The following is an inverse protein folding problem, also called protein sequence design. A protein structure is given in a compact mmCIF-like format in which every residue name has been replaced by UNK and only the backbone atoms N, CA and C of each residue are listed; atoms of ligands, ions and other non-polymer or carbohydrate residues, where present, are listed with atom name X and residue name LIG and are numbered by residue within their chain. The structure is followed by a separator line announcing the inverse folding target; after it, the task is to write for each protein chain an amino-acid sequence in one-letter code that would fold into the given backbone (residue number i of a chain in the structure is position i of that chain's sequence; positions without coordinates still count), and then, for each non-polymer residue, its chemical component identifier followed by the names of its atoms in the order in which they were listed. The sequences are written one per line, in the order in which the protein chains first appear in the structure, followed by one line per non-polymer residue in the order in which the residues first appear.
data_IF_592873078926
#
_entry.id   IF_592873078926
#
_cell.length_a   1.000
_cell.length_b   1.000
_cell.length_c   1.000
_cell.angle_alpha   90.00
_cell.angle_beta   90.00
_cell.angle_gamma   90.00
#
_symmetry.space_group_name_H-M   'P 1'
#
loop_
_entity.id
_entity.type
_entity.pdbx_description
1 polymer ?
#
# COMPACT_ATOMS: atom_id res chain seq x y z
N UNK A 1 -13.25 -16.77 7.79
CA UNK A 1 -13.63 -15.82 8.21
C UNK A 1 -13.81 -14.06 7.68
N UNK A 2 -14.53 -13.67 8.12
CA UNK A 2 -14.69 -11.98 7.50
C UNK A 2 -13.76 -10.53 8.28
N UNK A 3 -13.00 -10.70 7.06
CA UNK A 3 -11.88 -10.04 7.51
C UNK A 3 -12.16 -8.17 6.71
N UNK A 4 -12.14 -7.03 7.65
CA UNK A 4 -11.58 -5.91 7.32
C UNK A 4 -10.73 -5.10 7.15
N UNK A 5 -10.15 -4.46 5.95
CA UNK A 5 -9.22 -4.13 5.72
C UNK A 5 -9.27 -2.35 5.30
N UNK A 6 -8.20 -1.88 6.36
CA UNK A 6 -9.06 -0.06 6.44
C UNK A 6 -7.56 0.40 5.66
N UNK A 7 -7.95 1.87 5.55
CA UNK A 7 -6.83 2.58 4.11
C UNK A 7 -7.66 3.79 4.98
N UNK A 8 -6.44 4.47 5.21
CA UNK A 8 -6.95 5.82 5.94
C UNK A 8 -7.06 7.01 4.21
N UNK A 9 -5.97 6.05 3.46
CA UNK A 9 -6.37 6.95 1.91
C UNK A 9 -6.26 5.85 1.06
N UNK A 10 -7.00 6.18 -0.25
CA UNK A 10 -6.70 5.67 -1.15
C UNK A 10 -6.58 6.29 -2.71
N UNK A 11 -4.95 6.33 -2.59
CA UNK A 11 -4.24 7.02 -3.76
C UNK A 11 -3.41 5.53 -4.18
N UNK A 12 -2.50 6.38 -5.52
CA UNK A 12 -1.96 5.56 -6.04
C UNK A 12 -0.38 5.39 -5.05
N UNK A 13 -0.10 5.46 -3.81
CA UNK A 13 1.44 5.00 -3.00
C UNK A 13 0.56 3.80 -2.73
N UNK A 14 2.28 3.21 -2.21
CA UNK A 14 2.25 1.58 -1.90
C UNK A 14 1.41 1.01 -0.86
N UNK A 15 0.88 1.64 -0.02
CA UNK A 15 0.10 1.36 0.92
C UNK A 15 -1.52 0.64 0.29
N UNK A 16 -1.99 1.55 -0.66
CA UNK A 16 -3.03 1.42 -1.12
C UNK A 16 -3.24 -0.18 -2.04
N UNK A 17 -2.23 0.24 -3.16
CA UNK A 17 -1.54 -0.94 -3.83
C UNK A 17 -1.54 -2.58 -2.93
N UNK A 18 -1.08 -2.41 -1.94
CA UNK A 18 -0.45 -3.43 -0.69
C UNK A 18 -1.40 -4.30 -0.45
N UNK A 19 -2.11 -3.41 0.31
CA UNK A 19 -3.78 -3.57 0.59
C UNK A 19 -4.93 -4.35 -0.03
N UNK A 20 -4.71 -3.87 -1.50
CA UNK A 20 -5.21 -4.68 -2.97
C UNK A 20 -4.68 -5.93 -3.05
N UNK A 21 -4.04 -6.01 -2.82
CA UNK A 21 -3.10 -6.91 -2.95
C UNK A 21 -3.34 -8.32 -2.04
N UNK A 22 -3.16 -8.33 -0.60
CA UNK A 22 -3.29 -8.80 0.47
C UNK A 22 -5.01 -8.97 1.27
N UNK A 23 -5.51 -8.12 0.20
CA UNK A 23 -7.00 -8.33 0.08
C UNK A 23 -7.22 -9.74 -1.03
N UNK A 24 -6.63 -9.53 -1.82
CA UNK A 24 -7.21 -10.19 -2.74
C UNK A 24 -6.36 -11.87 -2.46
N UNK A 25 -5.68 -12.05 -1.95
CA UNK A 25 -4.75 -12.87 -1.83
C UNK A 25 -5.23 -13.93 -0.70
N UNK A 26 -5.95 -12.56 0.21
CA UNK A 26 -6.72 -13.43 1.52
C UNK A 26 -7.95 -14.12 1.13
N UNK A 27 -8.73 -13.83 -0.28
CA UNK A 27 -9.84 -14.79 -0.40
C UNK A 27 -9.03 -15.49 -1.58
N UNK A 28 -8.19 -15.59 -2.51
CA UNK A 28 -8.24 -16.20 -3.24
C UNK A 28 -7.57 -17.62 -3.03
N UNK A 29 -6.61 -17.70 -1.58
CA UNK A 29 -5.54 -18.33 -0.98
C UNK A 29 -6.53 -19.04 0.50
N UNK A 30 -6.52 -18.33 1.08
CA UNK A 30 -7.11 -18.27 2.47
C UNK A 30 -9.10 -18.47 2.32
N UNK A 31 -9.14 -18.43 1.67
CA UNK A 31 -10.74 -18.41 1.37
C UNK A 31 -11.47 -16.97 1.97
N UNK A 32 -10.91 -16.67 2.70
CA UNK A 32 -11.53 -15.56 3.89
C UNK A 32 -12.33 -14.35 3.11
N UNK A 33 -13.50 -13.98 3.48
CA UNK A 33 -13.90 -12.69 2.74
C UNK A 33 -13.22 -11.21 3.39
N UNK A 34 -12.95 -9.95 2.10
CA UNK A 34 -12.09 -9.05 2.39
C UNK A 34 -13.44 -7.74 2.41
N UNK A 35 -13.61 -7.32 3.05
CA UNK A 35 -14.64 -6.15 3.23
C UNK A 35 -13.41 -5.02 3.02
N UNK A 36 -13.55 -3.90 2.47
CA UNK A 36 -12.10 -2.61 2.79
C UNK A 36 -13.26 -1.32 2.94
N UNK A 37 -12.51 -0.83 3.94
CA UNK A 37 -12.95 0.02 4.83
C UNK A 37 -12.24 1.26 4.42
N UNK A 38 -12.75 2.72 4.14
CA UNK A 38 -11.48 3.95 3.89
C UNK A 38 -12.23 5.34 4.63
N UNK A 39 -11.44 5.97 5.10
CA UNK A 39 -11.47 7.27 5.83
C UNK A 39 -12.04 8.11 4.32
N UNK A 40 -13.42 8.33 4.38
CA UNK A 40 -13.80 9.19 3.07
C UNK A 40 -13.84 10.73 3.43
N UNK A 41 -13.37 10.81 4.32
CA UNK A 41 -13.05 12.71 4.65
C UNK A 41 -11.54 12.85 4.20
N UNK A 42 -11.11 11.99 3.89
CA UNK A 42 -9.27 12.26 3.21
C UNK A 42 -9.23 12.77 1.89
N UNK A 43 -8.83 14.15 1.51
CA UNK A 43 -8.45 14.90 0.66
C UNK A 43 -7.33 14.11 -0.13
N UNK A 44 -7.43 13.31 0.32
CA UNK A 44 -6.08 12.57 -0.76
C UNK A 44 -6.46 11.59 -1.69
N UNK A 45 -7.71 10.61 -1.26
CA UNK A 45 -8.81 9.61 -1.74
C UNK A 45 -8.48 10.23 -3.64
N UNK A 46 -8.14 9.42 -4.24
CA UNK A 46 -8.61 9.36 -5.98
C UNK A 46 -9.56 8.49 -6.35
N UNK A 47 -10.76 9.03 -7.28
CA UNK A 47 -11.72 8.20 -7.55
C UNK A 47 -11.84 6.83 -8.00
N UNK A 48 -10.44 7.41 -9.40
CA UNK A 48 -9.90 5.68 -9.93
C UNK A 48 -9.41 4.67 -8.89
N UNK A 49 -8.81 5.19 -7.60
CA UNK A 49 -8.15 4.06 -6.79
C UNK A 49 -9.63 3.40 -6.07
N UNK A 50 -10.06 3.86 -5.49
CA UNK A 50 -11.77 3.61 -5.19
C UNK A 50 -12.20 2.91 -5.77
N UNK A 51 -12.82 2.92 -7.28
CA UNK A 51 -13.24 2.94 -8.15
C UNK A 51 -12.71 1.22 -8.44
N UNK A 52 -11.28 0.96 -9.17
CA UNK A 52 -10.27 -0.61 -8.56
C UNK A 52 -10.78 -1.37 -7.43
N UNK A 53 -11.06 -0.71 -6.37
CA UNK A 53 -11.05 -1.43 -5.08
C UNK A 53 -12.85 -2.07 -5.52
N UNK A 54 -13.66 -1.40 -5.60
CA UNK A 54 -15.13 -1.41 -5.57
C UNK A 54 -15.26 -2.26 -6.87
N UNK A 55 -14.62 -2.48 -7.91
CA UNK A 55 -14.69 -3.78 -8.84
C UNK A 55 -14.44 -4.96 -8.37
N UNK A 56 -13.71 -5.05 -7.20
CA UNK A 56 -13.33 -6.37 -6.89
C UNK A 56 -14.15 -6.58 -5.23
N UNK A 57 -14.09 -5.75 -4.20
CA UNK A 57 -14.24 -6.05 -3.29
C UNK A 57 -15.53 -5.19 -2.30
N UNK A 58 -16.77 -5.64 -1.52
CA UNK A 58 -17.50 -4.45 -1.25
C UNK A 58 -16.65 -3.35 -0.83
N UNK A 59 -16.59 -2.21 -0.30
CA UNK A 59 -15.82 -0.99 -0.40
C UNK A 59 -16.82 -0.12 0.18
N UNK A 60 -16.28 0.35 1.39
CA UNK A 60 -17.40 1.03 2.22
C UNK A 60 -16.21 2.17 2.91
N UNK A 61 -16.93 3.54 2.95
CA UNK A 61 -16.30 4.92 2.97
C UNK A 61 -17.17 4.94 4.62
N UNK A 62 -16.00 5.46 5.97
CA UNK A 62 -16.46 5.89 6.88
C UNK A 62 -15.67 7.23 7.31
N UNK A 63 -16.09 7.63 8.04
CA UNK A 63 -15.78 8.94 8.63
C UNK A 63 -14.08 9.11 9.16
N UNK A 64 -14.62 7.74 10.44
CA UNK A 64 -13.35 7.22 11.02
C UNK A 64 -13.14 5.97 11.78
N UNK A 65 -11.77 5.49 11.53
CA UNK A 65 -11.10 4.23 11.67
C UNK A 65 -12.85 3.58 12.79
N UNK A 66 -12.73 3.96 13.85
CA UNK A 66 -13.46 3.40 14.99
C UNK A 66 -15.36 3.36 14.63
N UNK A 67 -16.06 3.55 13.31
CA UNK A 67 -16.87 3.30 12.52
C UNK A 67 -17.26 2.18 12.33
N UNK A 68 -16.00 1.19 11.85
CA UNK A 68 -16.09 0.15 11.42
C UNK A 68 -16.56 -0.62 12.50
N UNK A 69 -16.78 -0.52 13.41
CA UNK A 69 -17.08 -1.31 14.48
C UNK A 69 -19.12 -1.61 14.45
N UNK A 70 -19.47 -0.32 13.71
CA UNK A 70 -21.10 -0.16 13.34
C UNK A 70 -21.25 -1.35 12.40
N UNK A 71 -20.65 -1.86 11.54
CA UNK A 71 -20.62 -3.03 10.33
C UNK A 71 -20.12 -4.20 11.29
N UNK A 72 -19.80 -4.57 12.60
CA UNK A 72 -19.52 -5.82 12.96
C UNK A 72 -19.91 -6.75 13.07
N UNK A 73 -21.92 -6.18 13.48
CA UNK A 73 -22.51 -7.54 13.35
C UNK A 73 -23.01 -7.44 11.87
N UNK A 74 -23.41 -6.70 11.16
CA UNK A 74 -24.13 -6.40 9.60
C UNK A 74 -22.66 -7.94 8.65
N UNK A 75 -21.74 -7.37 9.17
CA UNK A 75 -20.35 -8.27 8.20
C UNK A 75 -19.99 -9.40 8.94
N UNK A 76 -20.30 -9.79 10.39
CA UNK A 76 -19.62 -10.54 10.94
C UNK A 76 -18.09 -10.42 11.03
N UNK A 77 -17.77 -9.66 11.41
CA UNK A 77 -16.30 -8.68 11.37
C UNK A 77 -15.30 -9.64 12.31
N UNK A 78 -14.26 -10.36 11.94
CA UNK A 78 -13.30 -11.23 13.29
C UNK A 78 -12.36 -10.29 13.27
N UNK A 79 -11.79 -9.56 12.35
CA UNK A 79 -9.95 -8.83 12.30
C UNK A 79 -10.66 -7.37 11.38
N UNK A 80 -10.12 -6.33 12.11
CA UNK A 80 -9.60 -5.20 11.34
C UNK A 80 -7.69 -5.28 10.83
N UNK A 81 -7.92 -5.45 9.90
CA UNK A 81 -6.11 -5.39 9.31
C UNK A 81 -6.15 -3.46 8.96
N UNK A 82 -4.88 -3.50 9.62
CA UNK A 82 -4.52 -1.94 9.34
C UNK A 82 -2.93 -2.75 8.86
N UNK A 83 -2.29 -1.66 7.81
CA UNK A 83 -1.11 -1.60 7.05
C UNK A 83 -0.78 -0.27 7.87
N UNK A 84 -0.17 0.23 8.66
CA UNK A 84 0.52 1.89 8.89
C UNK A 84 1.94 1.66 9.96
N UNK A 85 2.60 3.14 10.00
CA UNK A 85 3.33 2.77 10.90
C UNK A 85 3.33 2.42 12.22
N UNK A 86 4.56 2.28 13.16
CA UNK A 86 4.68 1.46 14.02
C UNK A 86 3.98 2.12 15.53
N UNK A 87 3.97 3.71 15.34
CA UNK A 87 3.47 3.97 16.59
C UNK A 87 2.02 4.30 16.95
N UNK A 88 1.97 3.95 18.62
CA UNK A 88 1.27 4.35 19.60
C UNK A 88 -0.54 5.31 18.65
N UNK A 89 -1.78 4.70 18.58
CA UNK A 89 -2.67 5.78 18.07
C UNK A 89 -3.84 5.47 18.32
N UNK A 90 -5.00 5.81 17.71
CA UNK A 90 -6.39 5.43 17.94
C UNK A 90 -7.32 4.63 16.59
N UNK A 91 -6.04 4.06 16.13
CA UNK A 91 -6.29 2.69 15.44
C UNK A 91 -6.74 1.32 15.76
N UNK A 92 -7.40 1.24 17.23
CA UNK A 92 -7.91 0.18 17.54
C UNK A 92 -9.30 -0.08 18.04
N UNK A 93 -9.78 -1.19 17.92
CA UNK A 93 -11.25 -1.22 17.98
C UNK A 93 -11.47 -2.19 19.20
N UNK A 94 -12.47 -1.73 19.91
CA UNK A 94 -13.03 -2.73 21.24
C UNK A 94 -13.53 -3.72 21.17
N UNK A 95 -14.03 -3.86 19.84
CA UNK A 95 -15.15 -4.92 19.52
C UNK A 95 -14.31 -5.97 18.65
N UNK A 96 -13.62 -5.36 17.48
CA UNK A 96 -12.79 -6.26 17.01
C UNK A 96 -11.60 -6.67 16.68
N UNK A 97 -10.80 -7.55 16.54
CA UNK A 97 -9.46 -7.88 16.80
C UNK A 97 -8.59 -7.01 15.94
N UNK A 98 -7.94 -6.00 16.07
CA UNK A 98 -6.77 -5.22 15.03
C UNK A 98 -5.85 -5.88 15.01
N UNK A 99 -5.27 -6.22 13.93
CA UNK A 99 -4.47 -7.00 13.34
C UNK A 99 -3.35 -5.09 12.81
N UNK A 100 -1.65 -4.94 13.25
CA UNK A 100 -1.65 -4.12 13.06
C UNK A 100 0.11 -4.90 11.94
N UNK A 101 -0.19 -4.30 10.23
CA UNK A 101 1.04 -4.56 10.07
C UNK A 101 2.34 -3.44 9.53
N UNK A 102 3.09 -3.66 10.09
CA UNK A 102 3.90 -2.48 10.61
C UNK A 102 5.15 -1.82 8.94
N UNK A 103 4.80 -0.67 8.44
CA UNK A 103 5.73 -0.60 7.42
C UNK A 103 6.89 0.05 7.78
N UNK A 104 7.16 1.15 8.71
CA UNK A 104 8.43 1.62 9.46
C UNK A 104 8.53 0.58 11.18
N UNK A 105 9.89 0.90 11.80
CA UNK A 105 10.14 1.04 12.54
C UNK A 105 8.83 0.63 13.56
N UNK A 106 8.73 -0.30 14.21
CA UNK A 106 7.82 -0.68 15.52
C UNK A 106 8.81 -1.32 16.85
N UNK A 107 8.75 -0.26 18.15
CA UNK A 107 9.58 -0.96 19.45
C UNK A 107 8.39 -1.45 20.39
N UNK A 108 8.56 -2.36 20.86
CA UNK A 108 7.69 -3.63 21.31
C UNK A 108 6.80 -2.84 22.57
N UNK A 109 7.86 -1.70 22.88
CA UNK A 109 6.59 -1.08 24.10
C UNK A 109 5.57 -0.29 23.71
N UNK A 110 5.46 0.16 22.21
CA UNK A 110 4.37 0.91 21.83
C UNK A 110 3.20 -0.17 21.08
N UNK A 111 3.60 -2.22 21.51
CA UNK A 111 2.04 -2.73 21.19
C UNK A 111 1.01 -2.20 21.79
N UNK A 112 0.21 -2.10 20.68
CA UNK A 112 -1.07 -1.67 20.84
C UNK A 112 -2.47 -2.84 20.57
N UNK A 113 -2.22 -3.38 19.15
CA UNK A 113 -3.23 -4.36 18.52
C UNK A 113 -3.08 -5.82 19.11
N UNK A 114 -4.43 -6.26 18.52
CA UNK A 114 -4.05 -7.30 19.10
C UNK A 114 -3.22 -8.69 18.36
N UNK A 115 -2.55 -7.79 17.46
CA UNK A 115 -1.49 -8.86 16.25
C UNK A 115 -0.51 -8.11 15.81
N UNK A 116 0.83 -8.65 15.38
CA UNK A 116 2.03 -7.35 15.04
C UNK A 116 2.45 -8.54 14.31
N UNK A 117 2.67 -7.90 12.47
CA UNK A 117 3.78 -8.34 11.72
C UNK A 117 4.70 -6.96 10.99
N UNK A 118 6.24 -7.50 10.68
CA UNK A 118 6.34 -6.17 10.26
C UNK A 118 6.64 -6.89 8.35
N UNK A 119 6.94 -5.65 7.74
CA UNK A 119 6.57 -5.81 6.27
C UNK A 119 8.38 -6.36 5.66
N UNK A 120 9.20 -6.74 6.63
CA UNK A 120 10.41 -7.30 6.57
C UNK A 120 10.95 -8.38 7.57
N UNK A 121 11.91 -8.85 7.95
CA UNK A 121 12.85 -9.70 8.22
C UNK A 121 13.79 -8.49 9.08
N UNK A 122 14.28 -8.00 8.14
CA UNK A 122 15.09 -6.83 8.99
C UNK A 122 14.56 -6.05 9.95
N UNK A 123 13.52 -5.83 9.75
CA UNK A 123 12.49 -5.02 10.49
C UNK A 123 12.46 -5.85 12.06
N UNK A 124 11.77 -6.94 11.29
CA UNK A 124 11.49 -8.05 12.53
C UNK A 124 12.94 -8.48 13.43
N UNK A 125 13.97 -8.96 12.77
CA UNK A 125 14.97 -8.76 13.10
C UNK A 125 16.11 -7.74 14.45
N UNK A 126 15.85 -6.52 13.92
CA UNK A 126 16.24 -5.14 14.46
C UNK A 126 15.58 -4.96 15.95
N UNK A 127 13.95 -4.66 15.25
CA UNK A 127 13.17 -3.70 16.38
C UNK A 127 13.03 -4.63 17.40
N UNK A 128 12.90 -6.22 17.02
CA UNK A 128 11.58 -6.96 18.08
C UNK A 128 12.77 -8.45 18.07
N UNK A 129 14.17 -8.33 18.13
CA UNK A 129 14.76 -9.15 17.83
C UNK A 129 13.92 -10.63 17.44
N UNK A 130 13.35 -10.81 16.34
CA UNK A 130 12.70 -11.86 15.44
C UNK A 130 11.10 -12.12 16.92
N UNK A 131 10.87 -11.81 17.51
CA UNK A 131 9.34 -11.85 18.57
C UNK A 131 8.76 -12.15 17.96
N UNK A 132 8.38 -10.84 16.48
CA UNK A 132 7.30 -10.53 16.47
C UNK A 132 7.48 -10.63 14.86
N UNK A 133 6.34 -11.99 13.69
CA UNK A 133 6.64 -12.45 12.68
C UNK A 133 6.85 -11.19 11.80
N UNK A 134 7.32 -10.98 10.79
CA UNK A 134 7.30 -10.61 9.07
C UNK A 134 6.30 -11.10 8.33
N UNK A 135 6.01 -10.02 7.38
CA UNK A 135 4.65 -10.72 6.07
C UNK A 135 5.02 -9.80 5.27
N UNK A 136 6.33 -10.16 4.18
CA UNK A 136 6.73 -9.36 3.06
C UNK A 136 5.49 -9.18 1.85
N UNK A 137 5.50 -7.62 1.37
CA UNK A 137 4.58 -7.63 0.32
C UNK A 137 4.41 -8.69 -0.62
N UNK A 138 3.33 -8.33 -1.70
CA UNK A 138 2.86 -9.23 -2.14
C UNK A 138 3.05 -8.78 -3.84
N UNK A 139 3.76 -9.01 -4.19
CA UNK A 139 3.63 -8.09 -5.66
C UNK A 139 3.84 -9.26 -7.03
N UNK A 140 2.49 -9.01 -7.40
CA UNK A 140 2.55 -9.71 -8.67
C UNK A 140 3.15 -8.77 -9.71
N UNK A 141 3.78 -9.41 -10.32
CA UNK A 141 4.45 -8.99 -11.35
C UNK A 141 3.40 -9.35 -12.94
N UNK A 142 3.47 -8.28 -13.68
CA UNK A 142 2.88 -7.72 -14.42
C UNK A 142 3.25 -9.06 -15.81
N UNK A 143 2.66 -9.71 -16.56
CA UNK A 143 3.09 -10.29 -17.53
C UNK A 143 4.30 -9.04 -18.42
N UNK A 144 5.54 -9.29 -18.47
CA UNK A 144 6.27 -8.70 -19.37
C UNK A 144 5.09 -8.34 -21.04
N UNK A 145 5.07 -7.28 -21.12
CA UNK A 145 4.56 -7.04 -22.25
C UNK A 145 4.93 -6.09 -22.49
N UNK A 146 6.05 -5.87 -23.40
CA UNK A 146 7.64 -4.99 -24.41
C UNK A 146 6.52 -3.56 -25.06
N UNK A 147 5.34 -3.87 -24.65
CA UNK A 147 4.42 -2.46 -25.26
C UNK A 147 4.39 -1.07 -24.75
N UNK A 148 5.37 -0.90 -23.71
CA UNK A 148 5.57 0.55 -23.32
C UNK A 148 6.38 1.47 -24.08
N UNK A 149 7.80 0.54 -24.22
CA UNK A 149 8.33 1.29 -24.87
C UNK A 149 8.06 1.03 -26.31
N UNK A 150 7.43 0.51 -27.14
CA UNK A 150 6.86 0.66 -28.50
C UNK A 150 6.22 1.36 -28.51
N UNK A 151 5.23 1.79 -27.69
CA UNK A 151 4.34 3.32 -27.64
C UNK A 151 4.63 4.23 -27.40
N UNK A 152 5.37 4.40 -26.70
CA UNK A 152 6.49 5.49 -26.24
C UNK A 152 7.92 5.58 -27.72
N UNK A 153 7.59 4.59 -28.69
CA UNK A 153 8.47 4.78 -29.68
C UNK A 153 9.67 4.84 -29.32
N UNK A 154 10.42 4.09 -28.30
CA UNK A 154 11.98 4.05 -27.95
C UNK A 154 12.54 3.17 -28.41
N UNK A 155 13.87 3.60 -28.92
CA UNK A 155 14.47 2.03 -29.84
C UNK A 155 14.68 1.32 -28.80
N UNK A 156 15.26 0.01 -29.21
CA UNK A 156 15.33 -1.51 -28.48
C UNK A 156 16.73 -1.08 -27.73
N UNK A 157 17.88 -0.60 -28.21
CA UNK A 157 18.91 -0.11 -28.49
C UNK A 157 19.02 1.18 -26.57
N UNK A 158 18.13 1.70 -26.85
CA UNK A 158 18.54 2.95 -25.98
C UNK A 158 18.12 2.67 -24.27
N UNK A 159 18.62 3.37 -23.54
CA UNK A 159 18.91 3.29 -22.19
C UNK A 159 17.65 4.08 -21.83
N UNK A 160 16.94 3.17 -20.98
CA UNK A 160 15.85 3.70 -20.31
C UNK A 160 16.14 4.00 -18.80
N UNK A 161 15.91 5.13 -18.11
CA UNK A 161 16.16 5.19 -16.74
C UNK A 161 14.13 5.63 -16.47
N UNK A 162 13.85 4.69 -15.01
CA UNK A 162 12.26 4.85 -14.08
C UNK A 162 12.24 5.45 -12.83
N UNK A 163 11.58 6.44 -13.02
CA UNK A 163 11.02 6.45 -11.45
C UNK A 163 9.91 6.66 -11.17
N UNK A 164 9.20 6.07 -10.30
CA UNK A 164 8.47 5.94 -9.27
C UNK A 164 8.42 6.34 -8.44
N UNK A 165 7.61 7.35 -8.47
CA UNK A 165 7.78 7.97 -6.54
C UNK A 165 6.07 8.94 -6.60
N UNK A 166 6.15 9.27 -4.97
CA UNK A 166 4.87 10.08 -4.95
C UNK A 166 5.02 11.69 -5.60
N UNK A 167 4.05 12.54 -5.63
CA UNK A 167 4.01 13.84 -6.37
C UNK A 167 4.69 14.85 -6.26
N UNK A 168 5.96 14.43 -5.34
CA UNK A 168 6.98 15.55 -5.18
C UNK A 168 8.30 15.12 -5.09
N UNK A 169 8.54 13.84 -5.19
CA UNK A 169 9.72 12.75 -4.74
C UNK A 169 10.63 13.35 -5.35
N UNK A 170 10.73 13.56 -6.54
CA UNK A 170 12.01 14.28 -7.28
C UNK A 170 12.16 15.76 -7.99
N UNK A 171 11.39 17.11 -7.19
CA UNK A 171 11.15 17.69 -7.35
C UNK A 171 12.33 18.83 -7.25
N UNK A 172 13.62 18.19 -7.40
CA UNK A 172 15.08 18.86 -6.78
C UNK A 172 15.23 19.20 -8.06
N UNK A 173 15.85 20.90 -7.94
CA UNK A 173 16.32 21.32 -8.94
C UNK A 173 17.30 20.81 -9.48
N UNK A 174 18.68 20.55 -8.84
CA UNK A 174 20.04 20.15 -9.17
C UNK A 174 19.68 18.73 -10.11
N UNK A 175 18.51 17.82 -9.65
CA UNK A 175 18.54 16.85 -10.31
C UNK A 175 17.83 17.14 -11.93
N UNK A 176 16.94 18.07 -12.07
CA UNK A 176 15.96 18.12 -12.93
C UNK A 176 16.95 19.27 -13.91
N UNK A 177 17.68 19.65 -13.70
CA UNK A 177 18.94 20.22 -14.44
C UNK A 177 19.75 19.46 -14.99
N UNK A 178 20.65 18.44 -14.17
CA UNK A 178 20.86 17.34 -14.36
C UNK A 178 20.42 16.24 -15.52
N UNK A 179 19.40 16.14 -15.62
CA UNK A 179 18.39 15.17 -16.41
C UNK A 179 18.88 16.02 -17.58
N UNK A 180 17.85 17.19 -18.09
CA UNK A 180 18.00 18.29 -19.21
C UNK A 180 19.84 18.13 -19.58
N UNK A 181 20.71 18.14 -18.65
CA UNK A 181 22.05 18.45 -19.53
C UNK A 181 22.32 17.01 -20.03
N UNK A 182 21.54 15.98 -19.65
CA UNK A 182 22.22 14.49 -20.51
C UNK A 182 21.37 14.26 -21.15
N UNK A 183 19.98 14.66 -21.50
CA UNK A 183 19.01 14.35 -22.82
C UNK A 183 19.63 15.32 -23.79
N UNK A 184 20.09 16.37 -23.47
CA UNK A 184 20.60 17.56 -24.35
C UNK A 184 21.74 16.83 -25.42
N UNK A 185 22.90 16.24 -24.42
CA UNK A 185 23.97 15.78 -25.04
C UNK A 185 23.69 14.02 -25.44
N UNK A 186 23.20 13.41 -24.90
CA UNK A 186 22.69 12.07 -25.29
C UNK A 186 21.21 11.52 -25.40
N UNK A 187 21.33 11.25 -26.91
CA UNK A 187 20.03 10.96 -27.41
C UNK A 187 19.56 9.40 -27.72
N UNK A 188 20.30 8.35 -26.94
CA UNK A 188 19.50 7.12 -26.74
C UNK A 188 19.49 7.38 -25.23
N UNK A 189 19.64 8.21 -24.49
CA UNK A 189 18.99 7.74 -22.82
C UNK A 189 17.58 8.45 -23.23
N UNK A 190 16.47 7.71 -21.88
CA UNK A 190 14.78 8.41 -22.16
C UNK A 190 14.98 8.35 -20.46
N UNK A 191 14.18 9.33 -20.09
CA UNK A 191 13.94 9.30 -18.24
C UNK A 191 12.15 9.45 -18.38
N UNK A 192 11.86 8.25 -17.67
CA UNK A 192 10.15 8.04 -17.33
C UNK A 192 9.94 8.07 -16.22
N UNK A 193 8.75 8.96 -15.67
CA UNK A 193 8.54 9.52 -14.57
C UNK A 193 6.77 9.13 -14.28
N UNK A 194 6.59 8.27 -13.42
CA UNK A 194 5.16 7.43 -13.62
C UNK A 194 4.78 7.96 -11.70
#
# INVERSE_FOLDING_TARGET
MNIAFYLDEMNFRGVANSVFQYSHYNEKILKNKSIIFYNKKNRFNKKVVIDKFKKRFPVIGVDNFIDIEKFHKKFNLEYIYVQKGGEKDNWISKKIKTLIHCVYPQYLKHLHGYKYAYISEWLSKKFSNRKLPYVPYIIELSKNNNTLRKKLKIKTKSIVFGCHGGESSFDLLFVKDSLLKIVKNRKDIFFIFL
#
